data_IF_216523327980
#
_entry.id   IF_216523327980
#
_cell.length_a   1.000
_cell.length_b   1.000
_cell.length_c   1.000
_cell.angle_alpha   90.00
_cell.angle_beta   90.00
_cell.angle_gamma   90.00
#
_symmetry.space_group_name_H-M   'P 1'
#
loop_
_entity.id
_entity.type
_entity.pdbx_description
1 polymer ?
#
# COMPACT_ATOMS: atom_id res chain seq x y z
N UNK A 1 -27.21 2.61 -14.88
CA UNK A 1 -25.82 2.56 -13.49
C UNK A 1 -26.71 3.11 -12.34
N UNK A 2 -27.19 2.52 -11.11
CA UNK A 2 -27.02 2.90 -10.25
C UNK A 2 -26.00 3.82 -9.63
N UNK A 3 -26.49 5.03 -9.28
CA UNK A 3 -25.15 5.62 -8.82
C UNK A 3 -25.65 5.44 -7.05
N UNK A 4 -24.90 4.11 -6.36
CA UNK A 4 -25.02 4.54 -5.05
C UNK A 4 -23.57 4.98 -4.51
N UNK A 5 -23.56 5.40 -3.34
CA UNK A 5 -22.35 5.75 -2.66
C UNK A 5 -21.38 4.76 -2.59
N UNK A 6 -21.38 3.57 -2.33
CA UNK A 6 -20.24 2.31 -2.44
C UNK A 6 -19.68 2.66 -4.13
N UNK A 7 -20.30 2.72 -4.72
CA UNK A 7 -19.72 2.66 -6.90
C UNK A 7 -19.38 4.10 -6.71
N UNK A 8 -19.62 4.87 -6.12
CA UNK A 8 -18.68 6.38 -6.36
C UNK A 8 -17.41 6.65 -5.65
N UNK A 9 -17.03 5.77 -4.19
CA UNK A 9 -16.31 5.57 -3.50
C UNK A 9 -14.97 4.95 -4.30
N UNK A 10 -15.38 3.63 -5.03
CA UNK A 10 -15.13 2.50 -5.83
C UNK A 10 -14.16 3.02 -7.09
N UNK A 11 -15.08 4.23 -7.56
CA UNK A 11 -14.70 5.26 -8.88
C UNK A 11 -13.51 6.12 -8.65
N UNK A 12 -13.23 6.62 -7.37
CA UNK A 12 -12.83 7.69 -6.78
C UNK A 12 -11.29 7.09 -6.24
N UNK A 13 -11.44 5.51 -6.15
CA UNK A 13 -10.18 4.52 -5.72
C UNK A 13 -9.69 4.83 -7.22
N UNK A 14 -10.51 4.14 -8.11
CA UNK A 14 -9.55 4.00 -9.16
C UNK A 14 -8.99 5.18 -10.11
N UNK A 15 -9.68 6.36 -9.48
CA UNK A 15 -8.72 8.10 -10.27
C UNK A 15 -7.84 8.05 -8.91
N UNK A 16 -7.59 7.15 -8.25
CA UNK A 16 -6.44 7.39 -7.33
C UNK A 16 -5.15 6.76 -7.31
N UNK A 17 -5.66 6.11 -7.85
CA UNK A 17 -4.53 4.74 -8.74
C UNK A 17 -3.65 5.51 -9.46
N UNK A 18 -3.91 6.25 -10.69
CA UNK A 18 -2.66 7.19 -11.51
C UNK A 18 -2.38 8.58 -10.92
N UNK A 19 -3.45 8.87 -9.89
CA UNK A 19 -3.04 10.69 -9.37
C UNK A 19 -1.88 10.32 -8.46
N UNK A 20 -1.77 8.99 -8.22
CA UNK A 20 -0.38 8.91 -6.86
C UNK A 20 1.04 9.12 -7.73
N UNK A 21 1.45 8.28 -9.00
CA UNK A 21 2.21 8.97 -9.75
C UNK A 21 2.62 10.10 -10.35
N UNK A 22 1.38 10.83 -10.90
CA UNK A 22 0.99 11.84 -11.23
C UNK A 22 1.44 13.27 -10.33
N UNK A 23 1.28 12.60 -9.12
CA UNK A 23 1.99 13.64 -7.62
C UNK A 23 3.04 14.49 -7.95
N UNK A 24 3.81 13.12 -8.40
CA UNK A 24 5.04 12.71 -8.31
C UNK A 24 6.01 13.66 -9.73
N UNK A 25 4.73 13.22 -11.04
CA UNK A 25 5.11 13.91 -11.87
C UNK A 25 5.46 15.38 -12.14
N UNK A 26 4.02 16.10 -11.64
CA UNK A 26 4.13 17.67 -12.03
C UNK A 26 4.09 18.39 -10.61
N UNK A 27 3.82 17.90 -9.29
CA UNK A 27 4.36 19.06 -8.34
C UNK A 27 5.47 18.52 -7.99
N UNK A 28 6.74 19.74 -7.16
CA UNK A 28 7.94 19.65 -6.75
C UNK A 28 7.64 18.86 -5.28
N UNK A 29 8.58 17.87 -4.81
CA UNK A 29 8.57 18.03 -3.43
C UNK A 29 8.75 19.49 -2.89
N UNK A 30 7.82 19.32 -1.38
CA UNK A 30 7.39 18.24 -0.44
C UNK A 30 5.60 18.45 -0.90
N UNK A 31 5.37 19.11 -1.53
CA UNK A 31 4.03 18.74 -2.36
C UNK A 31 3.13 17.68 -2.50
N UNK A 32 4.22 17.39 -3.83
CA UNK A 32 4.13 15.78 -4.52
C UNK A 32 3.77 14.55 -3.26
N UNK A 33 4.78 14.64 -2.11
CA UNK A 33 4.57 13.51 -1.02
C UNK A 33 3.29 14.05 -0.01
N UNK A 34 2.89 15.33 0.26
CA UNK A 34 1.91 15.35 0.55
C UNK A 34 0.38 14.86 0.03
N UNK A 35 0.83 15.14 -0.83
CA UNK A 35 -0.39 14.77 -1.84
C UNK A 35 -0.33 13.33 -1.95
N UNK A 36 0.16 12.60 -2.27
CA UNK A 36 0.71 11.39 -2.25
C UNK A 36 -0.04 10.56 -0.75
N UNK A 37 0.21 11.18 0.19
CA UNK A 37 0.22 10.78 1.23
C UNK A 37 -1.61 10.65 1.75
N UNK A 38 -2.04 11.79 1.57
CA UNK A 38 -2.92 12.55 1.59
C UNK A 38 -4.12 11.31 0.82
N UNK A 39 -4.17 11.67 -0.84
CA UNK A 39 -4.64 11.01 -1.91
C UNK A 39 -4.56 9.33 -1.15
N UNK A 40 -3.48 8.79 -0.98
CA UNK A 40 -3.48 7.46 -0.40
C UNK A 40 -4.16 7.27 1.19
N UNK A 41 -4.20 7.52 2.28
CA UNK A 41 -4.92 7.72 3.46
C UNK A 41 -6.63 7.83 2.85
N UNK A 42 -7.03 8.44 2.11
CA UNK A 42 -8.33 9.11 1.61
C UNK A 42 -9.09 7.70 1.39
N UNK A 43 -8.17 7.59 -0.13
CA UNK A 43 -8.40 6.26 -0.36
C UNK A 43 -8.61 4.84 0.00
N UNK A 44 -7.15 4.94 1.40
CA UNK A 44 -7.77 3.77 2.18
C UNK A 44 -8.63 3.73 3.15
N UNK A 45 -9.09 4.29 3.67
CA UNK A 45 -10.30 5.08 4.67
C UNK A 45 -11.45 4.72 3.90
N UNK A 46 -11.71 5.30 2.60
CA UNK A 46 -12.80 5.07 1.95
C UNK A 46 -13.18 3.86 1.14
N UNK A 47 -12.27 2.72 1.20
CA UNK A 47 -12.32 1.46 1.30
C UNK A 47 -12.94 0.69 2.21
N UNK A 48 -12.71 1.09 3.26
CA UNK A 48 -13.38 0.20 4.73
C UNK A 48 -14.49 0.95 4.74
N UNK A 49 -14.70 2.24 4.68
CA UNK A 49 -16.06 2.78 4.74
C UNK A 49 -16.80 2.29 3.92
N UNK A 50 -16.64 1.97 2.30
CA UNK A 50 -17.97 1.35 1.21
C UNK A 50 -17.93 0.48 1.41
N UNK A 51 -17.23 -0.90 2.05
CA UNK A 51 -17.46 -2.20 2.15
C UNK A 51 -18.31 -2.32 3.43
N UNK A 52 -17.90 -1.12 4.81
CA UNK A 52 -19.24 -1.08 5.78
C UNK A 52 -20.49 -0.61 5.30
N UNK A 53 -20.72 0.57 4.82
CA UNK A 53 -22.02 0.76 3.72
C UNK A 53 -22.36 -0.15 3.33
N UNK A 54 -21.76 -0.94 2.28
CA UNK A 54 -22.59 -1.33 0.98
C UNK A 54 -23.00 -2.66 2.21
N UNK A 55 -22.61 -3.19 3.25
CA UNK A 55 -23.27 -4.37 3.74
C UNK A 55 -24.54 -3.48 4.77
N UNK A 56 -24.51 -2.48 5.56
CA UNK A 56 -25.46 -2.02 6.50
C UNK A 56 -26.57 -1.06 5.50
N UNK A 57 -26.40 -0.88 4.42
CA UNK A 57 -27.66 -0.55 3.96
C UNK A 57 -28.32 -1.48 2.65
N UNK A 58 -27.52 -2.66 2.89
CA UNK A 58 -28.12 -3.80 1.33
C UNK A 58 -27.81 -2.80 -0.17
N UNK A 59 -26.85 -2.20 -0.40
CA UNK A 59 -26.55 -1.51 -1.18
C UNK A 59 -25.58 -2.07 -2.24
N UNK A 60 -25.17 -3.57 -2.75
CA UNK A 60 -24.25 -4.04 -3.20
C UNK A 60 -24.57 -4.36 -4.57
N UNK A 61 -24.08 -3.93 -5.19
CA UNK A 61 -24.32 -3.83 -6.89
C UNK A 61 -22.69 -4.54 -7.35
N UNK A 62 -23.47 -5.31 -8.81
CA UNK A 62 -22.54 -6.14 -9.61
C UNK A 62 -21.42 -5.39 -10.19
N UNK A 63 -21.55 -3.98 -10.18
CA UNK A 63 -20.19 -3.22 -10.32
C UNK A 63 -19.42 -3.51 -9.67
N UNK A 64 -19.87 -2.98 -8.20
CA UNK A 64 -19.00 -2.61 -7.18
C UNK A 64 -18.33 -3.94 -6.55
N UNK A 65 -19.05 -4.78 -6.32
CA UNK A 65 -18.41 -6.30 -6.36
C UNK A 65 -17.48 -6.31 -7.12
N UNK A 66 -17.07 -6.22 -8.74
CA UNK A 66 -16.33 -6.81 -9.75
C UNK A 66 -15.24 -5.76 -9.45
N UNK A 67 -15.17 -4.26 -9.54
CA UNK A 67 -14.63 -2.93 -9.16
C UNK A 67 -13.91 -3.43 -8.24
N UNK A 68 -14.11 -3.26 -7.03
CA UNK A 68 -13.58 -3.23 -5.71
C UNK A 68 -12.26 -3.74 -5.46
N UNK A 69 -11.79 -5.23 -6.10
CA UNK A 69 -10.86 -5.94 -5.57
C UNK A 69 -10.12 -5.81 -6.53
N UNK A 70 -10.15 -5.04 -8.35
CA UNK A 70 -9.31 -4.54 -9.01
C UNK A 70 -8.99 -3.18 -8.66
N UNK A 71 -9.78 -2.27 -8.04
CA UNK A 71 -8.70 -1.16 -7.37
C UNK A 71 -8.41 -0.99 -6.22
N UNK A 72 -8.89 -1.81 -5.23
CA UNK A 72 -7.66 -2.01 -3.98
C UNK A 72 -6.57 -2.66 -4.81
N UNK A 73 -6.63 -3.69 -5.62
CA UNK A 73 -5.22 -4.33 -6.29
C UNK A 73 -4.57 -2.91 -6.52
N UNK A 74 -4.78 -2.67 -7.67
CA UNK A 74 -4.14 -1.46 -7.99
C UNK A 74 -4.00 -0.24 -7.55
N UNK A 75 -4.06 0.22 -6.83
CA UNK A 75 -3.80 1.34 -5.64
C UNK A 75 -2.55 0.95 -5.21
N UNK A 76 -2.75 -0.40 -4.62
CA UNK A 76 -1.87 -0.90 -3.47
C UNK A 76 -0.31 -1.03 -4.53
N UNK A 77 -0.76 -1.95 -5.81
CA UNK A 77 0.57 -2.05 -7.10
C UNK A 77 1.50 -0.74 -7.02
N UNK A 78 0.33 0.41 -7.67
CA UNK A 78 0.64 1.88 -7.60
C UNK A 78 1.58 2.54 -6.65
N UNK A 79 1.10 2.15 -5.07
CA UNK A 79 1.64 2.97 -4.04
C UNK A 79 3.12 1.84 -3.75
N UNK A 80 3.16 0.65 -4.22
CA UNK A 80 4.62 0.10 -3.73
C UNK A 80 5.34 0.56 -4.93
N UNK A 81 4.62 1.15 -6.13
CA UNK A 81 5.67 1.46 -7.40
C UNK A 81 6.20 2.71 -7.06
N UNK A 82 5.64 3.64 -6.45
CA UNK A 82 5.69 5.16 -6.26
C UNK A 82 6.55 5.38 -4.98
N UNK A 83 6.63 4.18 -3.94
CA UNK A 83 7.54 4.53 -2.70
C UNK A 83 8.64 3.59 -3.03
N UNK A 84 8.84 2.34 -4.17
CA UNK A 84 9.88 2.11 -4.70
C UNK A 84 11.07 2.60 -5.06
N UNK A 85 10.10 3.90 -6.37
CA UNK A 85 10.92 4.21 -7.37
C UNK A 85 11.42 6.18 -6.18
N UNK A 86 10.80 6.45 -5.09
CA UNK A 86 10.89 7.48 -4.57
C UNK A 86 11.59 7.85 -2.90
N UNK A 87 11.34 6.55 -2.24
CA UNK A 87 11.91 6.30 -0.94
C UNK A 87 13.50 6.25 -0.75
N UNK A 88 14.09 6.18 -1.29
CA UNK A 88 15.57 5.53 -1.26
C UNK A 88 16.05 4.84 -0.43
N UNK A 89 15.26 4.11 0.06
CA UNK A 89 15.30 2.64 0.66
C UNK A 89 15.30 1.69 -0.11
N UNK A 90 15.51 1.54 -1.82
CA UNK A 90 15.42 0.48 -3.12
C UNK A 90 15.19 -0.81 -2.46
N UNK A 91 16.62 -1.15 -2.11
CA UNK A 91 17.03 -3.06 -1.72
C UNK A 91 15.83 -3.38 -0.67
N UNK A 92 15.31 -1.98 0.32
CA UNK A 92 14.62 -3.04 1.43
C UNK A 92 13.05 -3.08 1.22
N UNK A 93 12.70 -2.57 0.38
CA UNK A 93 11.51 -1.78 -0.04
C UNK A 93 11.17 -2.91 -1.51
N UNK A 94 12.15 -3.04 -2.30
CA UNK A 94 11.88 -3.64 -4.01
C UNK A 94 11.55 -5.44 -3.20
N UNK A 95 12.07 -5.83 -2.70
CA UNK A 95 11.72 -7.12 -2.41
C UNK A 95 10.84 -8.00 -1.94
N UNK A 96 10.33 -7.03 -0.55
CA UNK A 96 8.96 -7.55 -0.23
C UNK A 96 8.02 -6.87 -1.29
N UNK A 97 8.00 -5.66 -1.61
CA UNK A 97 7.11 -5.38 -2.83
C UNK A 97 6.73 -6.33 -3.67
N UNK A 98 7.78 -6.91 -4.22
CA UNK A 98 8.06 -7.90 -5.52
C UNK A 98 7.28 -8.98 -5.17
N UNK A 99 7.42 -9.63 -3.78
CA UNK A 99 6.87 -10.79 -3.65
C UNK A 99 5.19 -10.46 -3.02
N UNK A 100 4.93 -9.41 -2.83
CA UNK A 100 3.50 -8.92 -2.76
C UNK A 100 2.62 -8.99 -4.42
N UNK A 101 3.35 -8.02 -5.43
CA UNK A 101 3.06 -7.85 -6.58
C UNK A 101 3.00 -9.50 -7.55
N UNK A 102 3.61 -10.03 -7.29
CA UNK A 102 4.41 -11.32 -7.45
C UNK A 102 2.78 -12.47 -6.90
N UNK A 103 2.65 -12.44 -5.83
CA UNK A 103 1.28 -13.36 -5.47
C UNK A 103 0.42 -12.46 -5.55
N UNK A 104 0.11 -10.95 -5.83
CA UNK A 104 -1.34 -10.49 -6.63
C UNK A 104 -1.52 -10.89 -7.60
N UNK A 105 -0.65 -11.14 -8.64
CA UNK A 105 -1.03 -11.08 -10.08
C UNK A 105 -1.18 -12.96 -9.76
N UNK A 106 -0.39 -14.28 -9.24
CA UNK A 106 -0.24 -15.40 -8.95
C UNK A 106 -1.78 -15.77 -9.21
N UNK A 107 -2.57 -15.22 -7.53
CA UNK A 107 -3.34 -15.21 -7.27
C UNK A 107 -4.87 -15.43 -7.77
N UNK A 108 -4.79 -14.29 -8.85
CA UNK A 108 -5.67 -13.65 -9.57
C UNK A 108 -5.91 -14.44 -11.14
N UNK A 109 -4.30 -14.82 -11.51
CA UNK A 109 -4.49 -16.16 -12.69
C UNK A 109 -4.50 -17.20 -12.43
N UNK A 110 -4.56 -17.93 -10.80
CA UNK A 110 -5.49 -19.04 -10.48
C UNK A 110 -6.33 -19.57 -10.78
N UNK A 111 -7.11 -18.00 -9.85
CA UNK A 111 -8.35 -18.09 -9.91
C UNK A 111 -9.05 -18.11 -11.58
N UNK A 112 -8.36 -17.32 -11.95
CA UNK A 112 -9.13 -17.21 -13.48
C UNK A 112 -9.06 -18.95 -14.51
N UNK A 113 -7.87 -19.17 -14.44
CA UNK A 113 -7.29 -20.65 -14.69
C UNK A 113 -8.43 -21.88 -14.39
N UNK A 114 -8.81 -21.60 -13.23
CA UNK A 114 -9.90 -22.64 -12.22
C UNK A 114 -10.87 -22.52 -12.84
N UNK A 115 -11.84 -21.31 -13.24
CA UNK A 115 -13.13 -20.43 -13.46
C UNK A 115 -13.67 -20.65 -12.41
N UNK A 116 -15.08 -21.78 -12.33
CA UNK A 116 -15.78 -22.44 -11.57
C UNK A 116 -15.70 -22.93 -10.45
N UNK A 117 -14.71 -23.83 -10.38
CA UNK A 117 -14.03 -24.50 -9.42
C UNK A 117 -13.22 -23.78 -8.47
N UNK A 118 -12.70 -22.03 -8.79
CA UNK A 118 -12.27 -21.13 -7.72
C UNK A 118 -12.96 -20.81 -6.65
N UNK A 119 -14.28 -21.26 -6.72
CA UNK A 119 -15.19 -21.12 -5.94
C UNK A 119 -14.62 -21.78 -4.25
N UNK A 120 -14.37 -23.11 -4.63
CA UNK A 120 -13.55 -23.87 -3.77
C UNK A 120 -12.23 -23.21 -2.78
N UNK A 121 -11.41 -22.05 -3.36
CA UNK A 121 -10.58 -21.54 -2.88
C UNK A 121 -10.99 -20.39 -1.89
N UNK A 122 -11.79 -21.24 -0.67
CA UNK A 122 -12.04 -19.76 0.71
C UNK A 122 -11.20 -19.10 1.44
N UNK A 123 -11.54 -17.44 1.24
CA UNK A 123 -10.61 -16.71 1.81
C UNK A 123 -9.79 -17.08 3.37
N UNK A 124 -8.81 -17.02 3.40
CA UNK A 124 -7.86 -17.28 4.67
C UNK A 124 -8.10 -16.12 5.67
N UNK A 125 -8.48 -16.27 6.83
CA UNK A 125 -8.14 -15.57 7.91
C UNK A 125 -6.78 -14.37 8.06
N UNK A 126 -5.84 -14.91 7.74
CA UNK A 126 -4.86 -14.33 7.50
C UNK A 126 -4.55 -14.06 6.10
N UNK A 127 -5.04 -13.72 4.94
CA UNK A 127 -5.86 -12.66 3.83
C UNK A 127 -6.57 -11.43 4.12
N UNK A 128 -7.03 -11.36 5.52
CA UNK A 128 -7.74 -10.35 6.22
C UNK A 128 -6.58 -9.58 6.57
N UNK A 129 -5.62 -9.81 7.77
CA UNK A 129 -4.56 -8.96 8.27
C UNK A 129 -3.40 -8.63 7.92
N UNK A 130 -3.26 -9.35 6.43
CA UNK A 130 -2.02 -9.03 5.20
C UNK A 130 -2.55 -7.39 4.96
N UNK A 131 -3.79 -7.15 4.41
CA UNK A 131 -4.04 -5.89 3.61
C UNK A 131 -4.19 -5.33 4.68
N UNK A 132 -4.11 -5.27 5.66
CA UNK A 132 -4.62 -3.78 7.20
C UNK A 132 -3.05 -4.03 7.57
N UNK A 133 -2.16 -5.13 7.78
CA UNK A 133 -0.65 -4.62 7.99
C UNK A 133 -0.02 -3.85 6.71
N UNK A 134 -0.38 -4.36 5.20
CA UNK A 134 0.08 -3.12 4.16
C UNK A 134 -0.57 -1.89 4.05
N UNK A 135 -1.37 -1.94 4.35
CA UNK A 135 -1.90 -0.34 4.35
C UNK A 135 -1.42 0.43 5.51
N UNK A 136 -1.24 0.23 6.37
CA UNK A 136 -0.45 0.59 7.36
C UNK A 136 0.85 1.04 6.98
N UNK A 137 1.58 0.09 6.15
CA UNK A 137 2.92 -0.04 6.16
C UNK A 137 2.94 0.92 4.88
N UNK A 138 2.49 0.95 4.03
CA UNK A 138 2.24 2.00 2.86
C UNK A 138 2.08 3.33 3.12
N UNK A 139 0.77 3.61 4.28
CA UNK A 139 1.12 4.93 4.87
C UNK A 139 1.84 5.64 5.48
N UNK A 140 3.01 4.98 6.69
CA UNK A 140 4.14 5.17 7.16
C UNK A 140 5.13 5.73 6.09
N UNK A 141 5.46 4.74 4.80
CA UNK A 141 6.42 5.14 3.94
C UNK A 141 6.54 6.18 3.25
N UNK A 142 4.74 6.81 3.11
CA UNK A 142 4.84 7.51 2.70
C UNK A 142 5.21 8.93 3.31
N UNK A 143 4.57 8.86 4.38
CA UNK A 143 4.66 9.52 5.37
C UNK A 143 6.38 9.56 6.12
N UNK A 144 7.19 8.70 6.16
CA UNK A 144 8.48 8.61 5.83
C UNK A 144 9.11 9.87 4.65
N UNK A 145 8.69 10.04 3.40
CA UNK A 145 8.66 10.74 2.31
C UNK A 145 8.64 12.04 2.21
N UNK A 146 7.77 12.21 3.35
CA UNK A 146 7.22 14.04 3.77
C UNK A 146 8.17 14.22 4.65
N UNK A 147 8.47 13.50 5.80
CA UNK A 147 9.71 13.80 6.95
C UNK A 147 11.33 13.92 6.37
N UNK A 148 11.83 12.70 5.47
CA UNK A 148 12.64 13.20 5.18
C UNK A 148 13.29 14.39 4.12
N UNK A 149 11.86 15.32 3.30
CA UNK A 149 11.86 15.95 2.41
C UNK A 149 12.49 17.17 3.32
N UNK A 150 11.93 17.36 4.61
CA UNK A 150 11.81 18.63 5.60
C UNK A 150 12.92 18.59 6.26
N UNK A 151 13.53 17.05 6.48
CA UNK A 151 14.80 17.37 7.07
C UNK A 151 15.73 17.40 6.51
N UNK A 152 15.90 17.25 4.71
CA UNK A 152 16.98 17.27 4.17
C UNK A 152 16.99 18.94 3.04
N UNK A 153 15.76 19.58 3.47
CA UNK A 153 15.45 21.00 2.76
C UNK A 153 16.17 22.08 4.11
N UNK A 154 15.88 21.39 5.67
CA UNK A 154 15.94 21.97 6.84
C UNK A 154 17.67 22.05 6.94
N UNK A 155 18.03 20.61 6.79
CA UNK A 155 19.42 20.53 6.99
C UNK A 155 20.76 20.86 5.74
N UNK A 156 19.93 21.66 4.53
CA UNK A 156 20.65 21.85 3.35
C UNK A 156 22.20 23.22 4.14
N UNK A 157 23.06 22.69 4.10
CA UNK A 157 24.09 23.38 4.06
C UNK A 157 24.67 23.12 5.74
N UNK A 158 23.85 22.93 6.10
CA UNK A 158 24.58 22.16 8.25
C UNK A 158 25.78 21.64 7.56
N UNK A 159 26.55 21.53 8.51
CA UNK A 159 27.71 20.60 8.84
C UNK A 159 27.42 19.45 9.87
N UNK A 160 27.38 18.33 9.69
CA UNK A 160 27.14 17.17 10.09
C UNK A 160 27.32 17.45 11.84
N UNK A 161 28.26 17.95 12.45
CA UNK A 161 28.32 17.62 13.91
C UNK A 161 27.41 19.11 14.39
N UNK A 162 27.58 20.00 13.72
CA UNK A 162 26.12 20.80 13.77
C UNK A 162 24.79 20.18 14.03
N UNK A 163 24.58 19.47 13.20
CA UNK A 163 22.77 18.19 13.07
C UNK A 163 23.04 17.67 14.08
N UNK A 164 24.04 16.91 14.64
CA UNK A 164 24.63 15.95 15.46
C UNK A 164 24.23 16.99 17.02
N UNK A 165 24.51 17.94 17.64
CA UNK A 165 24.23 18.79 18.60
C UNK A 165 22.95 19.38 18.58
N UNK A 166 22.45 19.68 17.89
CA UNK A 166 21.15 20.01 17.43
C UNK A 166 19.95 18.81 17.71
N UNK A 167 20.34 17.46 17.59
CA UNK A 167 19.72 16.26 17.72
C UNK A 167 20.26 16.10 19.66
N UNK A 168 21.38 15.82 19.88
CA UNK A 168 21.68 15.99 21.83
C UNK A 168 20.66 16.94 22.26
N UNK A 169 20.41 18.07 21.70
CA UNK A 169 19.48 18.92 22.85
C UNK A 169 21.31 20.15 23.13
N UNK A 170 22.20 20.09 22.61
CA UNK A 170 23.52 20.74 23.01
C UNK A 170 23.17 22.57 21.89
N UNK A 171 22.20 22.46 20.90
CA UNK A 171 22.16 23.37 20.32
C UNK A 171 20.52 23.56 20.29
N UNK A 172 20.34 24.82 20.21
CA UNK A 172 18.50 25.20 20.22
C UNK A 172 17.65 25.14 19.06
N UNK A 173 17.17 24.06 18.97
CA UNK A 173 16.43 23.58 17.39
C UNK A 173 15.61 24.63 17.11
N UNK A 174 15.72 25.00 16.53
CA UNK A 174 14.62 26.68 16.24
C UNK A 174 14.02 25.85 14.82
N UNK A 175 14.41 24.90 13.64
CA UNK A 175 13.73 25.00 12.82
C UNK A 175 12.88 23.17 12.97
N UNK A 176 12.82 22.60 14.20
CA UNK A 176 12.41 21.35 14.48
C UNK A 176 12.94 20.13 14.00
N UNK A 177 13.99 19.86 14.19
CA UNK A 177 14.95 19.23 13.37
C UNK A 177 15.17 17.76 13.92
N UNK A 178 15.09 17.50 15.63
CA UNK A 178 15.23 16.47 16.61
C UNK A 178 13.70 15.68 16.25
N UNK A 179 12.28 16.82 15.95
CA UNK A 179 11.29 15.49 16.04
C UNK A 179 10.60 15.51 14.39
N UNK A 180 11.64 16.20 13.33
CA UNK A 180 11.17 15.47 12.00
C UNK A 180 11.57 14.07 11.52
N UNK A 181 13.35 14.40 12.22
CA UNK A 181 14.47 13.02 11.81
C UNK A 181 13.93 11.82 13.01
N UNK A 182 13.06 11.97 13.83
CA UNK A 182 12.85 11.23 14.48
C UNK A 182 11.81 10.56 14.21
N UNK A 183 10.27 11.51 13.83
CA UNK A 183 9.45 11.28 12.60
C UNK A 183 9.61 10.28 11.55
N UNK A 184 10.95 10.62 10.61
CA UNK A 184 11.53 9.89 10.17
C UNK A 184 11.97 8.72 10.05
N UNK A 185 12.64 8.16 10.80
CA UNK A 185 13.28 7.61 11.91
C UNK A 185 11.98 6.07 11.91
N UNK A 186 11.13 6.64 12.43
CA UNK A 186 10.01 5.89 13.25
C UNK A 186 9.47 5.55 12.30
N UNK A 187 8.53 6.53 11.25
CA UNK A 187 7.73 5.73 10.59
C UNK A 187 9.06 5.30 9.16
N UNK A 188 9.67 5.61 9.08
CA UNK A 188 10.55 4.31 7.80
C UNK A 188 10.53 3.36 8.43
N UNK A 189 11.52 3.03 9.58
CA UNK A 189 11.80 1.19 10.16
C UNK A 189 10.18 0.79 10.41
N UNK A 190 9.30 1.45 11.00
CA UNK A 190 8.20 0.83 11.08
C UNK A 190 7.05 0.80 9.80
N UNK A 191 7.24 1.35 8.93
CA UNK A 191 6.94 1.25 7.57
C UNK A 191 7.61 -0.33 7.11
N UNK A 192 8.94 -0.54 6.60
CA UNK A 192 9.48 -1.14 6.02
C UNK A 192 9.27 -2.56 6.81
N UNK A 193 9.52 -2.84 8.02
CA UNK A 193 9.35 -4.09 9.13
C UNK A 193 7.81 -4.31 9.02
N UNK A 194 6.87 -3.27 8.82
CA UNK A 194 5.49 -4.16 8.43
C UNK A 194 5.49 -4.29 6.88
N UNK A 195 5.98 -3.58 6.20
CA UNK A 195 6.01 -4.53 4.63
C UNK A 195 6.74 -5.60 4.62
N UNK A 196 7.69 -6.19 5.45
CA UNK A 196 8.19 -7.47 5.42
C UNK A 196 7.12 -8.43 5.88
N UNK A 197 6.27 -7.74 7.49
CA UNK A 197 5.35 -8.75 7.87
C UNK A 197 4.25 -9.00 6.61
N UNK A 198 4.01 -7.65 5.91
CA UNK A 198 2.94 -7.68 4.99
C UNK A 198 3.51 -8.83 4.07
N UNK A 199 4.60 -8.94 3.28
CA UNK A 199 5.46 -9.82 2.41
C UNK A 199 5.12 -10.90 2.91
N UNK A 200 5.93 -11.30 4.30
CA UNK A 200 5.89 -12.82 4.84
C UNK A 200 4.68 -13.52 4.86
N UNK A 201 3.54 -12.36 5.27
CA UNK A 201 2.10 -12.90 5.41
C UNK A 201 1.28 -13.20 3.95
N UNK A 202 1.31 -12.49 2.74
CA UNK A 202 1.27 -12.52 1.42
C UNK A 202 1.61 -14.22 0.71
N UNK A 203 3.34 -14.47 1.53
CA UNK A 203 4.02 -15.78 0.90
C UNK A 203 3.20 -16.84 1.49
N UNK A 204 3.25 -16.16 2.75
CA UNK A 204 2.35 -17.80 3.52
C UNK A 204 0.31 -18.05 2.64
N UNK A 205 -0.16 -17.25 2.46
CA UNK A 205 -1.32 -16.66 2.14
C UNK A 205 -1.09 -17.58 0.38
N UNK A 206 -0.50 -17.05 -0.07
CA UNK A 206 0.06 -17.48 -1.40
C UNK A 206 0.23 -19.12 -2.00
N UNK A 207 1.16 -19.23 -0.92
CA UNK A 207 1.40 -21.15 -0.97
C UNK A 207 -0.17 -21.78 -0.45
N UNK A 208 -0.65 -21.00 0.65
CA UNK A 208 -2.03 -21.77 0.42
C UNK A 208 -2.93 -21.87 -0.50
N UNK A 209 -3.58 -20.58 -1.21
CA UNK A 209 -3.71 -21.10 -2.38
C UNK A 209 -3.04 -21.66 -3.29
N UNK A 210 -2.11 -21.83 -4.04
CA UNK A 210 -1.39 -23.11 -4.37
C UNK A 210 -1.87 -24.35 -3.97
N UNK A 211 -1.22 -24.72 -3.12
CA UNK A 211 -1.77 -26.15 -2.24
C UNK A 211 -3.08 -26.47 -2.81
N UNK A 212 -4.01 -25.41 -2.13
CA UNK A 212 -5.52 -25.76 -2.20
C UNK A 212 -6.56 -25.76 -4.04
N UNK A 213 -5.29 -25.00 -4.98
CA UNK A 213 -5.73 -25.36 -6.01
C UNK A 213 -5.10 -26.61 -6.93
N UNK A 214 -3.95 -27.10 -6.18
CA UNK A 214 -3.01 -27.83 -6.98
C UNK A 214 -3.46 -29.61 -7.36
N UNK A 215 -4.91 -30.10 -6.43
CA UNK A 215 -5.50 -31.02 -7.38
C UNK A 215 -6.60 -30.55 -8.55
N UNK A 216 -7.52 -29.66 -8.45
CA UNK A 216 -7.70 -28.91 -9.62
C UNK A 216 -6.93 -29.10 -10.59
N UNK A 217 -5.46 -28.52 -10.41
CA UNK A 217 -4.72 -28.33 -11.67
C UNK A 217 -4.15 -29.53 -12.57
N UNK A 218 -4.50 -30.83 -11.71
CA UNK A 218 -3.71 -32.00 -12.22
C UNK A 218 -5.16 -32.86 -12.78
N UNK A 219 -6.51 -32.63 -12.64
CA UNK A 219 -7.36 -33.27 -13.20
C UNK A 219 -7.57 -32.67 -14.90
N UNK A 220 -7.17 -31.86 -14.88
CA UNK A 220 -7.02 -31.44 -16.29
C UNK A 220 -6.68 -32.55 -17.47
N UNK A 221 -6.28 -33.09 -17.57
CA UNK A 221 -4.92 -33.67 -18.37
C UNK A 221 -5.90 -35.03 -18.83
N UNK A 222 -6.82 -35.40 -18.02
CA UNK A 222 -7.88 -36.76 -18.59
C UNK A 222 -9.14 -36.40 -18.79
N UNK A 223 -9.39 -35.45 -19.76
CA UNK A 223 -10.59 -35.11 -20.75
C UNK A 223 -10.60 -35.05 -22.47
#
# INVERSE_FOLDING_TARGET
MRWTIPNILTIGRLIAVPLLPIMFLFFARPWADWYALIVFIVAAVTDYVDGYLARAWSQESKFGATMDPIADKALVLTALLVIAAYSGLAVWIVLPSGIIIFREVFVSGLREALGDKARALKVTQIGKWKTTVQMIALTLLFAKGVFEHYVGMQSFGMDDELFDQILDGEVTDHLGLGWKTTGMIWSGNAGVILLWIAALLTAISGWDYFRKAWPFLKEADDA
#
